data_IF_909749321906
#
_entry.id   IF_909749321906
#
_cell.length_a   1.000
_cell.length_b   1.000
_cell.length_c   1.000
_cell.angle_alpha   90.00
_cell.angle_beta   90.00
_cell.angle_gamma   90.00
#
_symmetry.space_group_name_H-M   'P 1'
#
loop_
_entity.id
_entity.type
_entity.pdbx_description
1 polymer ?
#
# COMPACT_ATOMS: atom_id res chain seq x y z
N UNK A 1 11.67 6.03 16.61
CA UNK A 1 13.41 6.49 15.64
C UNK A 1 12.82 5.45 14.31
N UNK A 2 13.10 6.11 12.34
CA UNK A 2 13.34 5.44 11.75
C UNK A 2 13.36 3.99 11.54
N UNK A 3 13.13 2.85 11.10
CA UNK A 3 13.44 1.63 10.92
C UNK A 3 15.19 1.85 10.02
N UNK A 4 15.42 2.43 9.35
CA UNK A 4 16.36 2.97 8.01
C UNK A 4 17.74 3.21 9.36
N UNK A 5 17.34 4.05 10.20
CA UNK A 5 18.24 4.64 11.20
C UNK A 5 18.69 3.93 12.27
N UNK A 6 17.91 2.54 12.59
CA UNK A 6 18.00 1.44 13.41
C UNK A 6 19.47 0.31 13.14
N UNK A 7 18.97 0.32 11.64
CA UNK A 7 19.87 -0.62 10.87
C UNK A 7 21.23 -0.07 10.25
N UNK A 8 20.99 1.19 10.40
CA UNK A 8 22.13 1.86 9.89
C UNK A 8 23.22 1.87 11.23
N UNK A 9 22.69 2.17 12.71
CA UNK A 9 23.61 2.28 13.93
C UNK A 9 24.08 1.08 13.80
N UNK A 10 23.45 -0.30 13.25
CA UNK A 10 23.24 -1.67 13.99
C UNK A 10 24.70 -2.14 12.87
N UNK A 11 24.66 -1.72 11.75
CA UNK A 11 25.60 -1.74 10.71
C UNK A 11 26.62 -1.27 11.08
N UNK A 12 26.68 0.07 11.74
CA UNK A 12 27.98 0.70 11.71
C UNK A 12 28.59 -0.02 13.05
N UNK A 13 27.48 -0.62 14.09
CA UNK A 13 28.53 -1.06 15.19
C UNK A 13 29.17 -2.53 14.71
N UNK A 14 28.85 -3.42 13.60
CA UNK A 14 28.96 -4.60 13.39
C UNK A 14 30.79 -3.95 12.70
N UNK A 15 30.56 -3.23 12.05
CA UNK A 15 31.87 -2.51 10.95
C UNK A 15 32.51 -2.25 12.05
N UNK A 16 31.91 -1.18 12.76
CA UNK A 16 33.16 0.00 13.67
C UNK A 16 33.51 -1.28 14.94
N UNK A 17 33.16 -2.39 15.29
CA UNK A 17 34.14 -3.20 15.63
C UNK A 17 35.15 -3.60 14.55
N UNK A 18 36.47 -3.16 14.98
CA UNK A 18 38.05 -3.05 14.21
C UNK A 18 38.12 -4.66 14.31
N UNK A 19 37.40 -5.62 13.67
CA UNK A 19 37.52 -7.02 13.23
C UNK A 19 39.00 -7.25 12.44
N UNK A 20 38.90 -6.53 11.68
CA UNK A 20 40.66 -7.44 11.48
C UNK A 20 41.87 -6.66 12.16
N UNK A 21 42.01 -5.65 13.03
CA UNK A 21 42.54 -5.42 14.25
C UNK A 21 42.65 -7.02 14.97
N UNK A 22 41.24 -7.48 15.09
CA UNK A 22 41.23 -8.09 16.35
C UNK A 22 41.78 -9.43 15.79
N UNK A 23 41.25 -9.71 14.79
CA UNK A 23 41.72 -11.21 13.77
C UNK A 23 43.23 -11.36 13.99
N UNK A 24 43.79 -10.15 13.79
CA UNK A 24 45.20 -10.20 13.22
C UNK A 24 45.86 -10.16 14.59
N UNK A 25 45.65 -9.50 15.42
CA UNK A 25 46.00 -9.77 17.04
C UNK A 25 46.22 -10.80 17.33
N UNK A 26 44.82 -11.77 17.02
CA UNK A 26 44.15 -13.41 17.33
C UNK A 26 44.96 -14.25 16.66
N UNK A 27 45.12 -13.65 15.40
CA UNK A 27 46.32 -14.87 14.56
C UNK A 27 47.55 -14.94 14.69
N UNK A 28 48.11 -13.33 15.01
CA UNK A 28 49.14 -13.85 15.89
C UNK A 28 49.72 -14.52 17.07
N UNK A 29 48.74 -14.21 18.30
CA UNK A 29 48.61 -15.43 19.66
C UNK A 29 48.30 -16.75 18.97
N UNK A 30 47.69 -16.93 17.58
CA UNK A 30 47.74 -18.77 17.39
C UNK A 30 48.85 -18.75 16.82
N UNK A 31 49.86 -18.17 16.30
CA UNK A 31 51.01 -18.50 16.21
C UNK A 31 52.11 -18.83 17.42
N UNK A 32 51.78 -17.91 18.39
CA UNK A 32 52.80 -17.91 19.41
C UNK A 32 52.15 -19.03 20.28
N UNK A 33 51.30 -19.94 20.28
CA UNK A 33 50.56 -20.95 20.92
C UNK A 33 51.52 -21.89 20.97
N UNK A 34 51.51 -22.56 22.42
CA UNK A 34 52.55 -23.07 22.58
C UNK A 34 51.96 -24.94 22.25
N UNK A 35 50.72 -25.31 22.05
CA UNK A 35 50.17 -26.27 21.70
C UNK A 35 49.46 -26.59 20.27
N UNK A 36 48.82 -27.27 19.69
CA UNK A 36 47.75 -27.61 18.77
C UNK A 36 46.87 -27.37 19.43
N UNK A 37 46.37 -27.53 20.48
CA UNK A 37 45.10 -27.70 21.02
C UNK A 37 44.34 -26.28 20.85
N UNK A 38 45.66 -24.97 21.84
CA UNK A 38 45.23 -23.67 22.34
C UNK A 38 45.41 -23.15 20.91
N UNK A 39 46.23 -23.43 19.81
CA UNK A 39 46.35 -22.71 18.56
C UNK A 39 44.64 -22.76 17.74
N UNK A 40 44.43 -24.28 17.77
CA UNK A 40 42.44 -24.53 17.21
C UNK A 40 41.98 -23.89 17.71
N UNK A 41 41.85 -23.54 19.07
CA UNK A 41 40.44 -23.08 19.65
C UNK A 41 40.76 -21.32 19.42
N UNK A 42 42.13 -20.74 18.87
CA UNK A 42 42.11 -19.13 18.59
C UNK A 42 41.53 -19.45 17.27
N UNK A 43 41.59 -20.57 16.34
CA UNK A 43 41.23 -20.21 15.01
C UNK A 43 39.60 -20.48 15.28
N UNK A 44 39.32 -21.32 16.11
CA UNK A 44 37.94 -21.98 16.05
C UNK A 44 37.32 -20.23 16.36
N UNK A 45 37.99 -19.31 17.81
CA UNK A 45 37.08 -18.13 17.78
C UNK A 45 37.14 -17.47 16.25
N UNK A 46 38.17 -17.37 15.98
CA UNK A 46 38.29 -16.04 15.17
C UNK A 46 37.24 -16.92 13.76
N UNK A 47 36.70 -17.58 13.27
CA UNK A 47 35.97 -18.44 12.68
C UNK A 47 34.39 -18.40 12.69
N UNK A 48 34.15 -18.60 14.16
CA UNK A 48 33.11 -18.42 14.59
C UNK A 48 32.37 -16.67 14.64
N UNK A 49 33.48 -16.24 15.12
CA UNK A 49 33.18 -14.40 15.50
C UNK A 49 32.70 -13.96 13.83
N UNK A 50 33.74 -14.27 12.93
CA UNK A 50 33.74 -13.73 11.47
C UNK A 50 32.49 -14.38 11.04
N UNK A 51 31.89 -15.91 10.91
CA UNK A 51 30.87 -15.83 10.58
C UNK A 51 29.17 -15.62 11.24
N UNK A 52 29.56 -15.36 12.48
CA UNK A 52 28.14 -14.35 13.20
C UNK A 52 28.20 -13.27 12.84
N UNK A 53 29.37 -12.36 12.42
CA UNK A 53 29.43 -10.83 11.99
C UNK A 53 28.95 -10.67 10.45
N UNK A 54 29.50 -12.02 9.32
CA UNK A 54 28.91 -12.30 8.25
C UNK A 54 27.35 -12.24 8.22
N UNK A 55 26.94 -13.12 9.77
CA UNK A 55 25.37 -13.61 9.13
C UNK A 55 24.67 -12.46 9.94
N UNK A 56 25.16 -11.49 10.83
CA UNK A 56 24.48 -10.29 11.33
C UNK A 56 24.38 -9.08 9.73
N UNK A 57 25.46 -9.02 9.29
CA UNK A 57 25.47 -8.64 8.13
C UNK A 57 24.38 -8.58 7.05
N UNK A 58 24.77 -9.69 6.84
CA UNK A 58 23.37 -10.24 5.85
C UNK A 58 21.84 -10.30 5.87
N UNK A 59 22.04 -10.40 7.73
CA UNK A 59 20.22 -10.05 7.59
C UNK A 59 19.82 -8.59 7.87
N UNK A 60 21.79 -7.40 8.31
CA UNK A 60 21.05 -6.16 8.00
C UNK A 60 20.34 -5.83 6.27
N UNK A 61 21.44 -6.51 6.07
CA UNK A 61 21.27 -6.13 4.43
C UNK A 61 20.09 -6.83 3.72
N UNK A 62 19.35 -7.94 4.26
CA UNK A 62 18.09 -8.15 3.93
C UNK A 62 17.02 -7.47 4.59
N UNK A 63 17.55 -7.47 5.53
CA UNK A 63 16.35 -5.82 6.18
C UNK A 63 16.23 -4.73 5.41
N UNK A 64 17.20 -4.44 5.03
CA UNK A 64 17.65 -3.34 4.18
C UNK A 64 16.85 -3.63 2.70
N UNK A 65 17.18 -4.33 2.11
CA UNK A 65 16.16 -4.93 0.85
C UNK A 65 15.17 -5.21 1.25
N UNK A 66 14.07 -5.24 2.02
CA UNK A 66 13.16 -5.39 2.44
C UNK A 66 12.46 -4.30 2.58
N UNK A 67 12.92 -3.38 3.19
CA UNK A 67 12.38 -2.14 3.76
C UNK A 67 12.31 -1.40 1.96
N UNK A 68 13.49 -1.30 1.32
CA UNK A 68 13.44 -0.87 -0.12
C UNK A 68 12.41 -1.88 -0.68
N UNK A 69 12.12 -3.19 -1.38
CA UNK A 69 11.36 -3.87 -1.73
C UNK A 69 10.00 -3.29 -1.44
N UNK A 70 9.23 -3.53 -0.21
CA UNK A 70 7.86 -3.20 0.42
C UNK A 70 7.47 -1.65 0.20
N UNK A 71 8.15 -1.11 -0.67
CA UNK A 71 7.72 0.13 -1.24
C UNK A 71 7.46 -0.12 -2.69
N UNK A 72 7.74 -1.06 -3.57
CA UNK A 72 7.41 -1.15 -4.44
C UNK A 72 6.61 -1.91 -5.30
N UNK A 73 5.16 -1.76 -5.61
CA UNK A 73 4.12 -2.61 -6.23
C UNK A 73 4.72 -3.44 -7.22
N UNK A 74 4.67 -4.80 -7.15
CA UNK A 74 4.62 -5.71 -8.16
C UNK A 74 4.42 -5.37 -9.76
N UNK A 75 4.50 -5.75 -10.99
CA UNK A 75 3.24 -5.73 -12.44
C UNK A 75 2.57 -6.14 -11.76
N UNK A 76 1.90 -7.24 -11.34
CA UNK A 76 1.00 -8.35 -10.59
C UNK A 76 -0.04 -7.88 -9.93
N UNK A 77 0.34 -6.71 -8.96
CA UNK A 77 -0.16 -6.38 -8.25
C UNK A 77 -0.41 -5.03 -8.49
N UNK A 78 0.16 -4.22 -9.94
CA UNK A 78 -0.54 -3.01 -10.54
C UNK A 78 -1.72 -3.47 -11.73
N UNK A 79 -1.57 -4.50 -12.28
CA UNK A 79 -2.53 -5.30 -12.45
C UNK A 79 -3.81 -5.51 -11.93
N UNK A 80 -3.80 -5.90 -11.00
CA UNK A 80 -4.77 -6.20 -9.49
C UNK A 80 -5.20 -4.78 -9.28
N UNK A 81 -4.68 -3.87 -9.09
CA UNK A 81 -5.10 -2.35 -9.05
C UNK A 81 -5.63 -2.04 -9.72
N UNK A 82 -5.36 -1.94 -10.93
CA UNK A 82 -6.26 -1.66 -12.27
C UNK A 82 -7.58 -2.39 -12.23
N UNK A 83 -7.40 -3.68 -12.18
CA UNK A 83 -8.77 -4.79 -12.46
C UNK A 83 -9.87 -3.84 -11.50
N UNK A 84 -9.01 -3.72 -10.24
CA UNK A 84 -10.32 -3.69 -9.30
C UNK A 84 -10.96 -2.13 -9.68
N UNK A 85 -10.03 -1.02 -10.03
CA UNK A 85 -10.32 0.49 -10.10
C UNK A 85 -10.91 -0.01 -11.37
N UNK A 86 -11.06 -0.36 -12.20
CA UNK A 86 -11.97 -0.94 -13.39
C UNK A 86 -13.54 -1.04 -12.56
N UNK A 87 -13.21 -2.38 -11.84
CA UNK A 87 -14.37 -3.02 -11.41
C UNK A 87 -15.26 -1.39 -10.47
N UNK A 88 -14.68 -1.00 -9.37
CA UNK A 88 -15.39 0.36 -8.73
C UNK A 88 -15.76 1.22 -10.10
N UNK A 89 -15.25 1.33 -10.85
CA UNK A 89 -15.51 2.37 -11.67
C UNK A 89 -16.58 1.97 -12.76
N UNK A 90 -16.94 0.40 -13.13
CA UNK A 90 -17.80 -0.09 -13.74
C UNK A 90 -19.35 -0.12 -13.00
N UNK A 91 -19.03 -0.44 -11.26
CA UNK A 91 -20.55 -0.20 -11.21
C UNK A 91 -20.99 0.92 -10.54
N UNK A 92 -19.68 2.61 -10.32
CA UNK A 92 -20.30 3.31 -10.05
C UNK A 92 -21.35 3.75 -11.97
N UNK A 93 -20.90 3.52 -12.77
CA UNK A 93 -21.06 3.82 -13.96
C UNK A 93 -22.01 2.94 -14.62
N UNK A 94 -22.88 2.40 -13.64
CA UNK A 94 -24.38 1.27 -14.38
C UNK A 94 -25.15 2.60 -14.94
N UNK A 95 -25.39 2.75 -15.87
CA UNK A 95 -26.08 3.43 -16.52
C UNK A 95 -27.36 2.93 -16.82
N UNK A 96 -28.94 3.40 -15.82
CA UNK A 96 -30.17 2.86 -16.45
C UNK A 96 -30.78 2.59 -17.48
N UNK A 97 -31.14 1.50 -18.13
CA UNK A 97 -31.53 1.14 -19.37
C UNK A 97 -32.36 1.98 -20.10
N UNK A 98 -31.99 2.34 -21.30
CA UNK A 98 -33.34 3.62 -22.13
C UNK A 98 -34.12 3.56 -22.15
N UNK A 99 -34.44 2.25 -22.30
CA UNK A 99 -36.34 2.15 -22.26
C UNK A 99 -36.82 2.11 -20.84
N UNK A 100 -36.40 1.56 -19.99
CA UNK A 100 -36.86 1.88 -18.56
C UNK A 100 -36.71 3.06 -18.33
N UNK A 101 -36.02 3.80 -18.79
CA UNK A 101 -35.88 5.25 -18.20
C UNK A 101 -36.70 6.29 -18.81
N UNK A 102 -37.42 5.99 -20.06
CA UNK A 102 -38.57 6.48 -21.09
C UNK A 102 -39.87 5.72 -20.93
N UNK A 103 -39.61 4.51 -19.53
CA UNK A 103 -40.86 4.08 -19.71
C UNK A 103 -40.88 4.63 -17.82
N UNK A 104 -40.54 4.93 -17.32
CA UNK A 104 -40.67 5.35 -15.61
C UNK A 104 -40.89 6.96 -15.89
N UNK A 105 -40.27 7.36 -17.25
CA UNK A 105 -40.90 9.19 -17.30
C UNK A 105 -41.72 9.22 -18.01
N UNK A 106 -42.81 8.59 -18.74
CA UNK A 106 -43.61 7.94 -19.29
C UNK A 106 -44.76 7.96 -18.44
N UNK A 107 -44.81 7.14 -17.06
CA UNK A 107 -45.76 6.97 -16.49
C UNK A 107 -45.61 8.50 -14.99
N UNK A 108 -44.36 9.10 -15.00
CA UNK A 108 -44.21 9.73 -14.14
C UNK A 108 -45.23 11.75 -14.54
N UNK A 109 -44.89 11.43 -15.63
CA UNK A 109 -45.13 12.67 -16.57
C UNK A 109 -46.06 12.62 -17.47
N UNK A 110 -47.47 13.52 -17.78
CA UNK A 110 -48.33 13.04 -18.63
C UNK A 110 -47.61 13.90 -20.16
N UNK A 111 -46.71 13.89 -19.89
CA UNK A 111 -45.94 14.42 -21.44
C UNK A 111 -45.88 13.75 -22.56
N UNK A 112 -45.98 14.47 -23.69
CA UNK A 112 -45.56 13.89 -25.17
C UNK A 112 -44.38 13.25 -25.26
N UNK A 113 -44.05 12.28 -25.79
CA UNK A 113 -42.81 10.97 -25.67
C UNK A 113 -41.86 11.57 -26.48
N UNK A 114 -41.73 12.66 -27.82
CA UNK A 114 -40.70 13.49 -27.67
C UNK A 114 -39.56 14.38 -27.38
N UNK A 115 -40.42 14.60 -26.53
CA UNK A 115 -39.95 16.05 -25.10
C UNK A 115 -38.91 15.00 -24.13
N UNK A 116 -39.72 13.49 -24.15
CA UNK A 116 -38.95 12.42 -23.03
C UNK A 116 -37.71 12.34 -23.54
N UNK A 117 -38.16 11.68 -25.03
CA UNK A 117 -36.77 11.08 -25.73
C UNK A 117 -35.75 12.02 -25.89
N UNK A 118 -35.96 13.44 -26.29
CA UNK A 118 -34.72 14.22 -25.55
C UNK A 118 -33.78 14.68 -24.33
N UNK A 119 -34.92 14.49 -23.45
CA UNK A 119 -34.29 14.54 -21.91
C UNK A 119 -33.47 13.80 -21.72
N UNK A 120 -33.93 12.21 -22.57
CA UNK A 120 -33.29 11.05 -21.93
C UNK A 120 -31.67 11.19 -22.51
N UNK A 121 -31.99 11.50 -23.68
CA UNK A 121 -30.86 11.55 -25.02
C UNK A 121 -29.62 12.60 -24.24
N UNK A 122 -30.28 13.39 -23.33
CA UNK A 122 -29.17 14.57 -22.94
C UNK A 122 -28.54 13.97 -21.66
N UNK A 123 -29.30 13.19 -20.44
CA UNK A 123 -28.87 12.57 -19.49
C UNK A 123 -27.64 11.69 -20.07
N UNK A 124 -28.39 10.74 -20.97
CA UNK A 124 -27.11 9.50 -21.20
C UNK A 124 -25.57 10.25 -22.26
N UNK A 125 -26.18 11.23 -22.87
CA UNK A 125 -24.69 11.64 -23.47
C UNK A 125 -23.56 12.68 -22.33
N UNK A 126 -24.67 13.21 -21.40
CA UNK A 126 -23.66 13.30 -19.83
C UNK A 126 -23.20 12.65 -19.19
N UNK A 127 -23.81 11.15 -19.03
CA UNK A 127 -23.30 10.23 -18.28
C UNK A 127 -22.06 9.58 -19.44
N UNK A 128 -22.30 9.08 -20.58
CA UNK A 128 -20.81 9.01 -21.61
C UNK A 128 -19.67 10.27 -20.82
N UNK A 129 -20.10 11.59 -21.25
CA UNK A 129 -19.05 12.25 -21.46
C UNK A 129 -18.57 11.94 -20.05
N UNK A 130 -19.01 11.31 -18.97
CA UNK A 130 -18.70 11.14 -17.97
C UNK A 130 -17.94 10.06 -17.72
N UNK A 131 -18.23 8.75 -18.26
CA UNK A 131 -17.92 7.80 -18.50
C UNK A 131 -16.13 8.11 -19.68
N UNK A 132 -16.15 8.72 -20.31
CA UNK A 132 -14.78 9.11 -21.36
C UNK A 132 -13.64 9.43 -20.38
N UNK A 133 -14.15 10.68 -19.24
CA UNK A 133 -13.16 11.07 -18.30
C UNK A 133 -12.77 9.95 -17.65
N UNK A 134 -13.08 9.58 -17.22
CA UNK A 134 -12.88 8.06 -16.30
C UNK A 134 -12.10 7.27 -17.06
N UNK A 135 -12.84 6.60 -18.60
CA UNK A 135 -11.63 5.79 -18.96
C UNK A 135 -10.48 6.52 -19.55
N UNK A 136 -10.28 7.48 -19.91
CA UNK A 136 -8.91 8.26 -20.10
C UNK A 136 -8.08 8.37 -18.43
N UNK A 137 -8.58 8.67 -17.24
CA UNK A 137 -8.16 8.22 -15.88
C UNK A 137 -7.23 7.21 -15.89
N UNK A 138 -8.13 5.99 -16.33
CA UNK A 138 -7.96 4.42 -16.07
C UNK A 138 -6.76 4.19 -17.21
N UNK A 139 -7.04 5.00 -17.98
CA UNK A 139 -5.10 4.95 -19.14
C UNK A 139 -4.17 5.40 -18.46
N UNK A 140 -4.37 6.68 -17.99
CA UNK A 140 -2.70 6.61 -16.54
C UNK A 140 -2.43 6.09 -15.72
N UNK A 141 -3.41 5.05 -15.55
CA UNK A 141 -3.48 4.07 -14.29
C UNK A 141 -2.87 2.80 -15.25
N UNK A 142 -1.84 3.38 -16.39
CA UNK A 142 -1.36 1.62 -16.81
C UNK A 142 0.00 1.48 -16.55
N UNK A 143 0.52 0.14 -16.18
CA UNK A 143 1.53 -0.39 -15.94
C UNK A 143 2.52 0.04 -15.99
N UNK A 144 3.03 0.43 -17.23
CA UNK A 144 4.09 1.35 -17.71
C UNK A 144 4.24 2.60 -16.77
N UNK A 145 3.02 3.43 -16.74
CA UNK A 145 3.60 4.54 -16.17
C UNK A 145 3.56 4.67 -14.36
N UNK A 146 2.90 3.71 -13.86
CA UNK A 146 3.19 3.40 -12.35
C UNK A 146 4.58 2.58 -12.04
N UNK A 147 4.92 1.92 -13.09
CA UNK A 147 6.58 1.08 -13.10
C UNK A 147 7.17 2.50 -12.82
N UNK A 148 7.07 3.24 -14.20
CA UNK A 148 7.82 4.58 -14.48
C UNK A 148 8.02 5.65 -13.40
N UNK A 149 6.92 5.48 -12.60
CA UNK A 149 6.95 6.83 -11.17
C UNK A 149 7.24 5.66 -10.39
N UNK A 150 7.56 4.66 -10.10
CA UNK A 150 7.78 3.99 -8.99
C UNK A 150 9.48 3.92 -9.26
N UNK A 151 10.18 3.59 -10.20
CA UNK A 151 11.70 4.11 -10.82
C UNK A 151 12.05 5.76 -10.10
N UNK A 152 10.87 6.26 -10.07
CA UNK A 152 11.57 8.11 -10.14
C UNK A 152 11.28 8.57 -8.23
N UNK A 153 10.88 6.71 -7.57
CA UNK A 153 10.75 7.09 -6.17
C UNK A 153 9.42 7.21 -5.81
N UNK A 154 8.25 7.49 -6.57
CA UNK A 154 6.97 7.34 -6.17
C UNK A 154 6.73 6.18 -5.23
N UNK A 155 6.30 6.69 -3.56
CA UNK A 155 5.14 5.67 -2.92
C UNK A 155 4.17 5.24 -2.98
N UNK A 156 3.34 4.25 -3.49
CA UNK A 156 1.97 3.66 -3.75
C UNK A 156 1.33 3.58 -2.58
N UNK A 157 2.03 2.93 -1.27
CA UNK A 157 1.14 2.77 -0.37
C UNK A 157 1.13 4.04 0.47
N UNK A 158 2.17 4.84 0.45
CA UNK A 158 1.49 6.27 0.85
C UNK A 158 0.54 6.84 0.48
N UNK A 159 1.13 7.23 -0.96
CA UNK A 159 -0.05 8.39 -1.85
C UNK A 159 -1.16 7.56 -1.98
N UNK A 160 -1.72 6.17 -2.39
CA UNK A 160 -2.74 5.34 -2.47
C UNK A 160 -3.46 4.81 -1.54
N UNK A 161 -2.74 3.94 -1.04
CA UNK A 161 -2.41 2.81 0.18
C UNK A 161 -3.55 3.77 1.43
N UNK A 162 -2.85 4.70 1.98
CA UNK A 162 -3.12 5.27 3.46
C UNK A 162 -4.70 5.86 3.13
N UNK A 163 -4.55 7.10 2.17
CA UNK A 163 -5.83 7.87 1.19
C UNK A 163 -7.00 7.08 1.27
N UNK A 164 -6.98 5.86 0.83
CA UNK A 164 -7.95 4.70 0.16
C UNK A 164 -8.34 4.01 1.56
N UNK A 165 -7.42 4.03 2.52
CA UNK A 165 -7.70 3.22 3.98
C UNK A 165 -8.32 4.40 4.84
N UNK A 166 -8.27 4.91 4.88
CA UNK A 166 -9.28 6.87 5.62
C UNK A 166 -10.60 6.76 5.11
N UNK A 167 -10.37 6.79 3.75
CA UNK A 167 -11.39 7.02 3.27
C UNK A 167 -12.30 5.54 4.01
N UNK A 168 -12.15 4.66 3.15
CA UNK A 168 -12.89 3.68 3.39
C UNK A 168 -13.36 3.11 5.34
N UNK A 169 -12.12 3.72 6.23
CA UNK A 169 -12.12 3.53 7.95
C UNK A 169 -13.27 4.78 7.61
N UNK A 170 -13.44 5.77 7.21
CA UNK A 170 -14.50 6.72 7.64
C UNK A 170 -15.95 6.86 6.74
N UNK A 171 -16.00 6.01 5.74
CA UNK A 171 -17.52 5.30 5.11
C UNK A 171 -17.79 4.73 6.19
N UNK A 172 -16.91 2.90 6.58
CA UNK A 172 -17.83 2.40 7.74
C UNK A 172 -17.81 3.38 9.16
N UNK A 173 -17.42 3.88 9.51
CA UNK A 173 -17.70 4.85 10.38
C UNK A 173 -18.59 5.51 10.55
N UNK A 174 -18.85 5.91 9.45
CA UNK A 174 -19.91 7.18 9.24
C UNK A 174 -21.71 6.52 8.81
N UNK A 175 -20.73 4.98 8.33
CA UNK A 175 -22.72 4.28 8.40
C UNK A 175 -22.62 3.73 9.65
N UNK A 176 -22.21 2.78 9.75
CA UNK A 176 -22.08 2.13 11.55
C UNK A 176 -22.11 3.10 12.43
N UNK A 177 -21.96 4.00 12.59
CA UNK A 177 -21.78 4.77 13.74
C UNK A 177 -22.75 5.65 14.06
N UNK A 178 -23.83 5.62 13.21
CA UNK A 178 -24.90 6.47 12.95
C UNK A 178 -26.38 5.63 13.37
N UNK A 179 -26.05 4.66 14.06
CA UNK A 179 -27.00 3.65 14.54
C UNK A 179 -27.79 4.10 15.94
N UNK A 180 -26.46 4.55 16.52
CA UNK A 180 -26.42 4.40 18.79
C UNK A 180 -26.95 5.84 18.86
N UNK A 181 -27.64 6.68 18.69
CA UNK A 181 -28.45 7.86 19.09
C UNK A 181 -29.48 8.54 18.40
N UNK A 182 -30.68 7.68 19.06
CA UNK A 182 -32.29 8.37 18.69
C UNK A 182 -33.12 7.60 19.36
N UNK A 183 -33.25 6.78 20.38
CA UNK A 183 -34.05 5.93 21.60
C UNK A 183 -33.29 6.88 22.62
N UNK A 184 -33.93 7.47 23.49
CA UNK A 184 -33.60 7.95 24.44
C UNK A 184 -34.04 9.08 25.43
N UNK A 185 -34.81 9.63 24.19
CA UNK A 185 -35.41 11.42 25.07
C UNK A 185 -36.80 11.56 24.52
N UNK A 186 -37.62 10.84 24.76
CA UNK A 186 -39.11 11.79 24.97
C UNK A 186 -39.41 10.88 25.85
N UNK A 187 -39.40 9.85 26.77
CA UNK A 187 -40.33 9.47 27.89
C UNK A 187 -40.01 10.08 29.09
N UNK A 188 -39.94 11.40 29.48
CA UNK A 188 -40.06 11.90 31.24
C UNK A 188 -40.26 12.97 30.80
N UNK A 189 -41.40 13.76 31.08
CA UNK A 189 -41.65 15.53 31.28
C UNK A 189 -42.88 15.70 31.39
N UNK A 190 -44.12 14.46 32.07
CA UNK A 190 -45.56 15.11 32.82
C UNK A 190 -45.32 15.47 34.05
N UNK A 191 -45.04 16.82 34.05
CA UNK A 191 -45.84 17.62 35.32
C UNK A 191 -45.35 19.02 35.47
N UNK A 192 -46.80 19.53 35.02
CA UNK A 192 -47.12 20.74 36.09
C UNK A 192 -48.60 21.14 35.13
#
# INVERSE_FOLDING_TARGET
MDPATDLALTFGKIIGRNTYEWATHKLRNAREAKTLEEQKEIYDEIVETLLDEKSDLQNVARQYKDLYEQISITSEDIDLLKNTIRRVVELFNQAPDREELIQTKMNETGFNRGDIEIQVDRYLNKQKEQAEKVEQFIALVDNDTLQTMQLLGFNYKEAIGKPLTEVCSDFIYSKLGNQNYRNEADESGDDK
#
